data_IF_445417517401
#
_entry.id   IF_445417517401
#
_cell.length_a   1.000
_cell.length_b   1.000
_cell.length_c   1.000
_cell.angle_alpha   90.00
_cell.angle_beta   90.00
_cell.angle_gamma   90.00
#
_symmetry.space_group_name_H-M   'P 1'
#
loop_
_entity.id
_entity.type
_entity.pdbx_description
1 polymer ?
#
# COMPACT_ATOMS: atom_id res chain seq x y z
N UNK A 1 8.77 -2.62 -13.67
CA UNK A 1 7.83 -4.04 -12.72
C UNK A 1 8.56 -4.53 -11.77
N UNK A 2 7.76 -5.52 -11.12
CA UNK A 2 8.12 -6.01 -9.70
C UNK A 2 9.32 -6.54 -10.09
N UNK A 3 10.13 -6.86 -9.99
CA UNK A 3 12.02 -7.90 -9.92
C UNK A 3 11.82 -9.00 -9.07
N UNK A 4 10.72 -8.54 -8.49
CA UNK A 4 10.92 -9.57 -6.90
C UNK A 4 10.58 -11.03 -7.27
N UNK A 5 11.60 -12.12 -6.57
CA UNK A 5 12.05 -13.18 -6.89
C UNK A 5 11.05 -14.55 -6.78
N UNK A 6 10.30 -13.56 -5.51
CA UNK A 6 8.93 -14.31 -4.91
C UNK A 6 7.59 -14.51 -5.46
N UNK A 7 7.55 -13.79 -6.38
CA UNK A 7 5.98 -13.16 -6.96
C UNK A 7 6.01 -13.58 -8.69
N UNK A 8 5.29 -13.81 -8.68
CA UNK A 8 5.43 -14.39 -10.78
C UNK A 8 4.03 -12.98 -11.08
N UNK A 9 4.60 -12.64 -11.91
CA UNK A 9 3.57 -11.19 -12.56
C UNK A 9 2.72 -11.79 -13.54
N UNK A 10 1.93 -10.76 -13.39
CA UNK A 10 0.44 -10.81 -14.09
C UNK A 10 0.56 -10.06 -14.76
N UNK A 11 0.61 -8.56 -14.21
CA UNK A 11 0.87 -7.40 -14.84
C UNK A 11 2.11 -6.43 -14.49
N UNK A 12 2.64 -6.13 -15.04
CA UNK A 12 4.06 -5.22 -14.99
C UNK A 12 3.86 -3.73 -14.34
N UNK A 13 2.65 -3.60 -15.25
CA UNK A 13 2.05 -2.10 -14.61
C UNK A 13 0.80 -1.96 -13.88
N UNK A 14 0.30 -3.48 -13.36
CA UNK A 14 -0.77 -3.20 -12.39
C UNK A 14 -0.63 -4.42 -10.85
N UNK A 15 0.03 -4.84 -10.98
CA UNK A 15 0.94 -5.92 -9.95
C UNK A 15 1.03 -4.74 -8.61
N UNK A 16 1.12 -4.85 -7.36
CA UNK A 16 1.05 -4.95 -6.40
C UNK A 16 1.14 -5.98 -5.10
N UNK A 17 1.92 -6.32 -4.59
CA UNK A 17 2.21 -7.14 -3.28
C UNK A 17 1.51 -6.27 -2.11
N UNK A 18 0.14 -7.24 -1.49
CA UNK A 18 -0.13 -6.83 -0.46
C UNK A 18 -0.88 -7.92 0.72
N UNK A 19 -1.09 -7.21 2.11
CA UNK A 19 -0.93 -8.42 3.02
C UNK A 19 -2.96 -8.44 3.74
N UNK A 20 -3.61 -9.50 3.84
CA UNK A 20 -4.98 -9.19 3.94
C UNK A 20 -4.39 -10.00 5.85
N UNK A 21 -4.74 -9.15 6.61
CA UNK A 21 -5.00 -9.07 7.73
C UNK A 21 -6.41 -8.95 8.69
N UNK A 22 -6.53 -9.04 9.74
CA UNK A 22 -8.19 -9.06 10.49
C UNK A 22 -8.29 -7.34 10.93
N UNK A 23 -7.18 -6.94 10.88
CA UNK A 23 -7.30 -5.70 12.05
C UNK A 23 -6.53 -4.57 10.54
N UNK A 24 -6.64 -3.84 10.96
CA UNK A 24 -6.05 -2.43 10.22
C UNK A 24 -4.40 -1.95 10.93
N UNK A 25 -4.49 -2.51 12.35
CA UNK A 25 -3.05 -2.28 13.12
C UNK A 25 -1.99 -3.12 12.61
N UNK A 26 -2.90 -4.11 12.30
CA UNK A 26 -1.72 -5.27 11.71
C UNK A 26 -1.24 -5.17 10.39
N UNK A 27 -2.29 -4.56 9.72
CA UNK A 27 -1.66 -4.53 8.20
C UNK A 27 -0.51 -3.14 8.08
N UNK A 28 -1.15 -1.86 8.89
CA UNK A 28 0.02 -1.32 9.24
C UNK A 28 0.95 -1.81 10.21
N UNK A 29 1.51 -2.54 11.07
CA UNK A 29 2.60 -3.62 11.74
C UNK A 29 3.19 -3.69 10.37
N UNK A 30 2.54 -5.17 9.77
CA UNK A 30 3.37 -5.55 8.28
C UNK A 30 3.81 -4.63 7.45
N UNK A 31 3.33 -3.98 6.87
CA UNK A 31 3.67 -2.69 5.90
C UNK A 31 4.79 -2.36 6.43
N UNK A 32 5.14 -1.52 7.82
CA UNK A 32 5.91 -1.04 8.70
C UNK A 32 7.28 -1.98 7.99
N UNK A 33 7.21 -3.26 8.58
CA UNK A 33 8.26 -4.20 8.75
C UNK A 33 8.83 -4.39 6.95
N UNK A 34 7.74 -4.10 6.21
CA UNK A 34 8.11 -4.70 4.74
C UNK A 34 8.64 -3.79 3.50
N UNK A 35 7.86 -2.10 3.98
CA UNK A 35 8.47 -1.07 3.32
C UNK A 35 9.76 -1.10 2.90
N UNK A 36 10.45 -0.66 2.03
CA UNK A 36 11.53 0.19 1.71
C UNK A 36 11.94 -0.21 0.56
N UNK A 37 13.11 0.35 0.06
CA UNK A 37 13.80 -0.04 -1.34
C UNK A 37 14.58 -1.37 -1.11
N UNK A 38 14.20 -2.52 -2.20
CA UNK A 38 14.92 -3.50 -2.37
C UNK A 38 15.91 -3.04 -3.34
N UNK A 39 17.16 -3.20 -3.63
CA UNK A 39 18.01 -3.81 -4.39
C UNK A 39 17.91 -4.19 -5.53
N UNK A 40 16.96 -5.07 -5.53
CA UNK A 40 16.79 -5.78 -6.65
C UNK A 40 15.21 -5.91 -7.33
N UNK A 41 14.86 -4.63 -7.16
CA UNK A 41 13.66 -3.97 -7.70
C UNK A 41 13.73 -2.83 -8.21
N UNK A 42 14.11 -2.27 -8.90
CA UNK A 42 14.41 -0.94 -9.29
C UNK A 42 13.12 -0.10 -9.03
N UNK A 43 12.70 -0.36 -9.23
CA UNK A 43 10.85 0.01 -8.97
C UNK A 43 10.48 0.90 -7.62
N UNK A 44 11.13 0.17 -6.64
CA UNK A 44 11.43 0.49 -5.11
C UNK A 44 12.00 1.22 -4.86
N UNK A 45 13.07 1.94 -5.58
CA UNK A 45 14.24 2.78 -5.02
C UNK A 45 13.46 3.83 -5.10
N UNK A 46 14.30 4.98 -4.48
CA UNK A 46 13.84 6.39 -4.17
C UNK A 46 12.66 6.74 -3.45
N UNK A 47 11.88 6.06 -2.67
CA UNK A 47 10.92 5.92 -1.84
C UNK A 47 11.67 6.11 -0.46
N UNK A 48 11.32 6.96 0.42
CA UNK A 48 11.51 7.08 1.57
C UNK A 48 10.56 6.51 2.48
N UNK A 49 11.06 5.33 3.32
CA UNK A 49 10.08 4.87 4.56
C UNK A 49 9.45 5.73 5.45
N UNK A 50 7.98 5.21 5.59
CA UNK A 50 7.10 5.99 6.48
C UNK A 50 6.79 5.45 7.52
N UNK A 51 6.77 6.13 9.02
CA UNK A 51 6.20 5.46 9.80
C UNK A 51 4.70 5.77 9.93
N UNK A 52 4.18 4.59 9.57
CA UNK A 52 2.61 4.76 9.28
C UNK A 52 2.29 4.42 10.56
N UNK A 53 3.09 3.69 12.00
CA UNK A 53 2.28 3.75 13.58
C UNK A 53 2.16 4.74 13.79
N UNK A 54 2.93 5.77 13.54
CA UNK A 54 2.34 7.06 14.52
C UNK A 54 1.79 7.80 14.61
N UNK A 55 0.71 8.04 13.17
CA UNK A 55 -0.57 8.93 13.01
C UNK A 55 -0.97 7.75 12.68
N UNK A 56 -1.35 6.75 12.64
CA UNK A 56 -2.36 5.62 12.55
C UNK A 56 -3.93 5.95 13.25
N UNK A 57 -3.46 6.99 14.36
CA UNK A 57 -4.83 6.61 15.76
C UNK A 57 -5.07 8.73 15.61
N UNK A 58 -4.91 9.21 14.52
CA UNK A 58 -4.87 10.55 14.29
C UNK A 58 -6.65 10.73 14.08
N UNK A 59 -7.07 9.86 13.11
CA UNK A 59 -8.06 10.37 12.89
C UNK A 59 -8.23 10.68 11.49
N UNK A 60 -9.93 11.32 11.05
CA UNK A 60 -9.63 12.20 9.91
C UNK A 60 -10.20 13.27 9.54
N UNK A 61 -10.17 14.02 11.02
CA UNK A 61 -10.67 15.12 11.30
C UNK A 61 -9.95 15.76 10.47
N UNK A 62 -10.74 17.45 9.65
CA UNK A 62 -10.33 18.11 8.65
C UNK A 62 -9.89 17.66 6.94
N UNK A 63 -9.97 16.48 7.01
CA UNK A 63 -9.92 15.88 5.73
C UNK A 63 -11.27 16.09 4.58
N UNK A 64 -10.55 16.08 3.64
CA UNK A 64 -11.60 16.47 2.49
C UNK A 64 -11.90 15.06 1.52
N UNK A 65 -13.18 14.17 1.95
CA UNK A 65 -13.14 12.81 1.12
C UNK A 65 -14.12 13.45 0.02
N UNK A 66 -13.92 12.81 -1.06
CA UNK A 66 -14.62 12.39 -2.17
C UNK A 66 -15.32 11.17 -2.35
N UNK A 67 -16.36 11.46 -2.85
CA UNK A 67 -17.20 9.79 -2.98
C UNK A 67 -17.61 10.21 -4.70
N UNK A 68 -16.61 8.91 -5.38
CA UNK A 68 -17.30 8.68 -7.10
C UNK A 68 -18.54 8.18 -7.15
N UNK A 69 -19.47 8.92 -7.25
CA UNK A 69 -20.71 8.07 -7.58
C UNK A 69 -20.98 7.60 -8.79
N UNK A 70 -20.18 8.07 -9.88
CA UNK A 70 -20.20 6.47 -11.19
C UNK A 70 -19.57 5.48 -10.96
N UNK A 71 -18.77 5.03 -10.02
CA UNK A 71 -18.02 3.74 -10.00
C UNK A 71 -18.91 3.17 -8.72
N UNK A 72 -19.80 3.32 -8.21
CA UNK A 72 -20.27 2.27 -7.38
C UNK A 72 -21.87 2.94 -7.33
N UNK A 73 -22.36 3.16 -8.02
CA UNK A 73 -23.58 2.94 -9.11
C UNK A 73 -23.84 1.97 -9.43
N UNK A 74 -24.47 0.86 -9.28
CA UNK A 74 -25.21 -0.23 -10.24
C UNK A 74 -27.18 0.41 -10.50
N UNK A 75 -26.96 0.76 -12.01
CA UNK A 75 -28.23 1.29 -12.56
C UNK A 75 -29.31 0.46 -12.10
#
# INVERSE_FOLDING_TARGET
GLNSPFVYPLSWTLDSVGFLTRLVEDAALVYQCVQGADINDETTLGRTPHDVLKELKNGVRGMRLAFAESMFQED
#
